data_IF_542654659255
#
_entry.id   IF_542654659255
#
_cell.length_a   1.000
_cell.length_b   1.000
_cell.length_c   1.000
_cell.angle_alpha   90.00
_cell.angle_beta   90.00
_cell.angle_gamma   90.00
#
_symmetry.space_group_name_H-M   'P 1'
#
loop_
_entity.id
_entity.type
_entity.pdbx_description
1 polymer ?
#
# COMPACT_ATOMS: atom_id res chain seq x y z
N UNK A 1 0.26 9.49 -8.50
CA UNK A 1 -0.45 10.41 -7.85
C UNK A 1 0.23 10.07 -6.34
N UNK A 2 0.33 10.82 -5.17
CA UNK A 2 0.40 10.70 -4.06
C UNK A 2 -0.97 10.68 -3.33
N UNK A 3 -1.53 10.13 -3.02
CA UNK A 3 -2.85 10.07 -2.07
C UNK A 3 -2.31 9.75 -0.25
N UNK A 4 -3.46 10.37 0.35
CA UNK A 4 -3.15 9.88 1.96
C UNK A 4 -3.84 8.37 1.74
N UNK A 5 -2.77 7.95 2.90
CA UNK A 5 -3.19 6.12 3.35
C UNK A 5 -4.63 5.94 3.69
N UNK A 6 -5.36 6.92 4.13
CA UNK A 6 -6.85 6.67 4.40
C UNK A 6 -7.55 6.84 3.01
N UNK A 7 -7.40 7.04 2.18
CA UNK A 7 -7.87 6.82 1.10
C UNK A 7 -7.78 5.65 -0.34
N UNK A 8 -6.55 5.22 0.39
CA UNK A 8 -6.22 4.03 -0.81
C UNK A 8 -7.47 3.01 -0.90
N UNK A 9 -7.52 2.70 -1.77
CA UNK A 9 -8.70 1.24 -2.15
C UNK A 9 -7.93 0.55 -3.00
N UNK A 10 -9.11 -0.96 -2.88
CA UNK A 10 -8.48 -2.22 -3.20
C UNK A 10 -8.47 -2.28 -4.31
N UNK A 11 -7.19 -2.67 -5.21
CA UNK A 11 -7.33 -2.84 -6.31
C UNK A 11 -6.30 -1.88 -7.21
N UNK A 12 -6.27 -0.90 -6.42
CA UNK A 12 -4.61 0.32 -6.74
C UNK A 12 -3.97 -0.68 -6.18
N UNK A 13 -2.73 -0.07 -7.93
CA UNK A 13 -0.98 -0.42 -7.89
C UNK A 13 -0.76 0.76 -6.76
N UNK A 14 0.37 0.68 -6.06
CA UNK A 14 0.97 1.33 -5.40
C UNK A 14 2.38 1.46 -5.12
N UNK A 15 3.33 2.02 -4.82
CA UNK A 15 4.64 2.08 -4.89
C UNK A 15 5.37 2.29 -3.66
N UNK A 16 5.82 1.77 -2.85
CA UNK A 16 6.62 1.76 -1.61
C UNK A 16 7.63 1.16 -1.42
N UNK A 17 8.82 1.25 -0.35
CA UNK A 17 9.65 0.85 0.32
C UNK A 17 8.87 -0.31 1.45
N UNK A 18 9.70 -1.65 0.99
CA UNK A 18 8.72 -2.87 1.64
C UNK A 18 10.57 -3.67 2.12
N UNK A 19 10.55 -3.54 3.13
CA UNK A 19 11.29 -5.18 3.32
C UNK A 19 13.07 -4.02 4.05
N UNK A 20 13.92 -4.19 3.05
CA UNK A 20 15.08 -3.55 2.80
C UNK A 20 15.14 -2.48 2.69
N UNK A 21 15.86 -1.58 3.20
CA UNK A 21 15.93 -0.21 2.89
C UNK A 21 16.50 0.17 1.58
N UNK A 22 16.18 0.98 0.89
CA UNK A 22 16.32 0.72 -0.81
C UNK A 22 15.66 -0.33 -1.59
N UNK A 23 14.62 -1.03 -0.84
CA UNK A 23 13.76 -1.83 -1.71
C UNK A 23 12.28 -1.45 -2.08
N UNK A 24 12.33 -0.59 -2.71
CA UNK A 24 11.28 -0.43 -3.80
C UNK A 24 10.56 -0.99 -4.38
N UNK A 25 9.26 -1.49 -3.98
CA UNK A 25 7.79 -2.43 -4.70
C UNK A 25 6.97 -1.87 -5.46
N UNK A 26 6.52 -2.60 -6.60
CA UNK A 26 4.77 -2.06 -7.21
C UNK A 26 4.10 -2.91 -6.33
N UNK A 27 3.33 -3.20 -5.95
CA UNK A 27 2.49 -4.15 -5.30
C UNK A 27 0.62 -3.27 -5.46
N UNK A 28 -0.23 -4.47 -6.05
CA UNK A 28 -1.35 -4.00 -5.94
C UNK A 28 -2.05 -4.43 -4.44
N UNK A 29 -2.91 -3.80 -3.98
CA UNK A 29 -3.95 -3.69 -2.96
C UNK A 29 -5.11 -4.91 -2.72
N UNK A 30 -4.66 -6.08 -2.56
CA UNK A 30 -5.54 -7.21 -2.29
C UNK A 30 -6.97 -6.90 -1.22
N UNK A 31 -6.62 -6.20 -0.54
CA UNK A 31 -7.18 -5.97 0.66
C UNK A 31 -6.81 -4.44 1.48
N UNK A 32 -7.55 -3.83 2.34
CA UNK A 32 -7.63 -2.73 3.01
C UNK A 32 -8.48 -2.63 4.12
N UNK A 33 -7.76 -2.61 5.67
CA UNK A 33 -8.82 -2.10 6.51
C UNK A 33 -7.77 -0.82 7.02
N UNK A 34 -9.81 -0.13 7.41
CA UNK A 34 -9.25 1.54 7.61
C UNK A 34 -9.28 1.19 9.39
N UNK A 35 -8.43 1.88 10.12
CA UNK A 35 -8.78 1.68 11.26
C UNK A 35 -8.61 3.26 12.12
N UNK A 36 -8.93 3.64 12.81
CA UNK A 36 -9.02 5.34 13.48
C UNK A 36 -7.28 5.74 13.39
N UNK A 37 -6.21 4.87 13.53
CA UNK A 37 -5.34 5.15 13.55
C UNK A 37 -4.18 4.50 12.87
N UNK A 38 -4.61 4.17 11.80
CA UNK A 38 -4.16 3.35 10.87
C UNK A 38 -4.91 3.06 9.44
N UNK A 39 -4.31 2.43 8.37
CA UNK A 39 -4.81 1.81 7.63
C UNK A 39 -3.61 0.23 7.39
N UNK A 40 -4.23 -0.59 6.91
CA UNK A 40 -3.57 -1.71 6.86
C UNK A 40 -3.65 -2.65 4.98
N UNK A 41 -2.99 -2.62 4.59
CA UNK A 41 -2.88 -3.03 3.20
C UNK A 41 -2.51 -4.58 3.26
N UNK A 42 -3.40 -5.24 3.03
CA UNK A 42 -2.30 -6.38 2.35
C UNK A 42 -2.51 -6.89 0.83
N UNK A 43 -1.45 -7.14 0.08
CA UNK A 43 -1.08 -7.93 -1.05
C UNK A 43 -0.11 -9.43 -0.97
N UNK A 44 -0.21 -9.63 -2.04
CA UNK A 44 0.59 -11.17 -2.13
C UNK A 44 2.03 -10.77 -3.18
N UNK A 45 3.49 -11.37 -2.88
CA UNK A 45 4.27 -11.56 -3.66
C UNK A 45 4.68 -12.66 -4.05
N UNK A 46 4.30 -12.98 -4.89
CA UNK A 46 4.25 -14.68 -5.29
C UNK A 46 3.14 -15.05 -4.67
N UNK A 47 3.48 -16.09 -4.01
CA UNK A 47 2.65 -17.05 -3.04
C UNK A 47 2.11 -16.59 -1.35
N UNK A 48 3.16 -15.84 -1.57
CA UNK A 48 3.16 -15.15 0.46
C UNK A 48 1.94 -14.05 -0.09
N UNK A 49 1.02 -13.95 1.14
CA UNK A 49 0.59 -12.82 1.70
C UNK A 49 1.25 -12.09 2.77
N UNK A 50 1.22 -10.72 2.15
CA UNK A 50 1.79 -10.18 3.39
C UNK A 50 1.00 -8.47 3.27
N UNK A 51 1.54 -7.97 4.75
CA UNK A 51 0.74 -6.52 4.89
C UNK A 51 1.45 -5.76 5.37
N UNK A 52 1.39 -4.37 4.90
CA UNK A 52 2.26 -2.90 5.16
C UNK A 52 0.94 -2.38 5.95
N UNK A 53 1.16 -1.55 7.02
CA UNK A 53 0.60 -0.39 7.71
C UNK A 53 1.21 1.30 7.17
N UNK A 54 0.23 1.83 7.50
CA UNK A 54 0.23 3.57 7.23
C UNK A 54 -0.10 4.32 8.34
N UNK A 55 0.03 5.38 8.40
CA UNK A 55 -0.10 6.37 9.07
C UNK A 55 -1.23 6.87 8.07
N UNK A 56 -2.56 7.00 8.99
CA UNK A 56 -3.71 7.32 7.75
C UNK A 56 -3.51 8.89 7.33
N UNK A 57 -2.63 9.68 7.37
CA UNK A 57 -2.45 10.64 6.72
C UNK A 57 -1.05 10.45 5.95
N UNK A 58 -0.48 9.22 5.82
CA UNK A 58 0.80 9.40 5.13
C UNK A 58 0.38 9.51 3.92
N UNK A 59 1.69 10.07 3.00
CA UNK A 59 1.12 10.15 1.74
C UNK A 59 1.99 8.94 0.95
N UNK A 60 1.44 7.95 -0.14
CA UNK A 60 1.33 7.35 -0.43
C UNK A 60 1.23 7.00 -2.19
N UNK A 61 2.60 6.43 -3.36
CA UNK A 61 2.24 6.85 -3.98
C UNK A 61 1.48 5.87 -4.79
N UNK A 62 0.26 6.09 -5.79
CA UNK A 62 -0.27 5.30 -6.42
C UNK A 62 -0.26 5.74 -7.82
N UNK A 63 -0.11 4.90 -8.62
CA UNK A 63 0.30 4.40 -9.72
C UNK A 63 -0.75 4.22 -10.60
N UNK A 64 -1.12 4.95 -11.58
CA UNK A 64 -1.57 5.34 -12.73
C UNK A 64 -1.69 4.33 -13.55
N UNK A 65 -2.70 3.51 -14.42
CA UNK A 65 -2.40 2.93 -15.63
C UNK A 65 -2.62 3.76 -16.47
N UNK A 66 -1.61 3.64 -17.35
CA UNK A 66 -1.51 4.17 -18.65
C UNK A 66 -2.79 4.03 -19.58
#
# INVERSE_FOLDING_TARGET
>A
MKVKASELQQGQRIHIEYGDYGNWVDLTIDEIHHFQRMAVVMFHLGSIRSDVSFRPDEQVEVLQDA
#
